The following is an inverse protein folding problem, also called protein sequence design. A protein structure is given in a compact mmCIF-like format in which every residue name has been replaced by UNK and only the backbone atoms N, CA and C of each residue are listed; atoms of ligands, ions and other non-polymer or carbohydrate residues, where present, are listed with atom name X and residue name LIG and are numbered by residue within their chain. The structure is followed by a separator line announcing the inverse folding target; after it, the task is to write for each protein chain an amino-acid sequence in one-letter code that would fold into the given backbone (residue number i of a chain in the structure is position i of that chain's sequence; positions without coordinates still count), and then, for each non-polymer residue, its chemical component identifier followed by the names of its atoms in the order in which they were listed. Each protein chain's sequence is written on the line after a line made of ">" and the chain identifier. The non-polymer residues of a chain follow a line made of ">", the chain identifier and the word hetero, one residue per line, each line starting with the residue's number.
data_IF_279915851442
#
_entry.id   IF_279915851442
#
_cell.length_a   1.000
_cell.length_b   1.000
_cell.length_c   1.000
_cell.angle_alpha   90.00
_cell.angle_beta   90.00
_cell.angle_gamma   90.00
#
_symmetry.space_group_name_H-M   'P 1'
#
loop_
_entity.id
_entity.type
_entity.pdbx_description
1 polymer ?
#
# COMPACT_ATOMS: atom_id res chain seq x y z
N UNK A 1 34.28 28.65 -37.70
CA UNK A 1 34.71 27.96 -37.98
C UNK A 1 35.62 27.67 -36.87
N UNK A 2 35.74 27.09 -35.83
CA UNK A 2 36.85 26.54 -34.57
C UNK A 2 36.59 25.16 -34.44
N UNK A 3 37.59 24.34 -35.33
CA UNK A 3 37.58 23.52 -34.92
C UNK A 3 38.17 22.60 -33.44
N UNK A 4 36.98 21.94 -32.72
CA UNK A 4 37.65 21.43 -31.20
C UNK A 4 38.00 20.28 -31.64
N UNK A 5 39.12 19.88 -30.97
CA UNK A 5 39.88 18.27 -30.68
C UNK A 5 40.03 18.21 -29.53
N UNK A 6 39.52 16.68 -29.37
CA UNK A 6 39.08 16.56 -28.44
C UNK A 6 40.88 16.00 -27.59
N UNK A 7 41.50 16.18 -26.56
CA UNK A 7 42.45 15.39 -26.03
C UNK A 7 42.47 14.49 -25.14
N UNK A 8 43.46 13.28 -25.93
CA UNK A 8 43.72 12.08 -25.35
C UNK A 8 43.95 11.83 -23.75
N UNK A 9 43.26 10.93 -22.73
CA UNK A 9 43.50 10.25 -21.83
C UNK A 9 45.00 10.44 -21.00
N UNK A 10 44.74 11.11 -19.95
CA UNK A 10 46.48 10.24 -19.42
C UNK A 10 46.47 8.80 -18.96
N UNK A 11 47.58 8.20 -18.95
CA UNK A 11 47.31 7.11 -18.24
C UNK A 11 48.02 7.14 -16.84
N UNK A 12 47.11 6.43 -16.03
CA UNK A 12 46.97 6.27 -14.45
C UNK A 12 48.15 5.29 -14.38
N UNK A 13 49.47 5.92 -13.64
CA UNK A 13 50.37 5.34 -12.92
C UNK A 13 50.21 4.49 -11.88
N UNK A 14 50.25 3.11 -11.09
CA UNK A 14 50.65 2.38 -10.72
C UNK A 14 51.41 2.71 -9.63
N UNK A 15 51.14 3.22 -8.21
CA UNK A 15 52.03 3.42 -6.94
C UNK A 15 51.60 2.41 -6.02
N UNK A 16 52.34 1.68 -5.41
CA UNK A 16 51.92 0.09 -4.86
C UNK A 16 52.04 0.55 -3.31
N UNK A 17 50.65 0.39 -2.81
CA UNK A 17 50.86 0.57 -1.38
C UNK A 17 50.35 -0.66 -0.57
N UNK A 18 51.94 -1.75 -0.36
CA UNK A 18 51.62 -2.53 0.55
C UNK A 18 52.07 -2.53 1.93
N UNK A 19 51.30 -2.91 2.70
CA UNK A 19 51.29 -3.03 4.31
C UNK A 19 50.49 -4.24 4.72
N UNK A 20 51.45 -5.59 4.98
CA UNK A 20 51.08 -6.21 5.77
C UNK A 20 51.01 -5.72 7.12
N UNK A 21 49.41 -6.47 7.70
CA UNK A 21 48.95 -5.73 8.85
C UNK A 21 48.76 -7.65 9.34
N UNK A 22 49.84 -8.22 10.48
CA UNK A 22 49.94 -9.55 10.81
C UNK A 22 48.97 -9.52 11.95
N UNK A 23 47.94 -10.92 11.88
CA UNK A 23 47.01 -10.94 12.40
C UNK A 23 47.71 -12.13 13.62
N UNK A 24 47.85 -11.71 14.89
CA UNK A 24 48.03 -13.20 15.69
C UNK A 24 47.68 -14.59 15.26
N UNK A 25 48.43 -15.29 15.55
CA UNK A 25 48.11 -16.75 15.78
C UNK A 25 47.48 -17.24 16.67
N UNK A 26 46.71 -17.86 16.80
CA UNK A 26 45.37 -18.60 17.81
C UNK A 26 46.03 -20.29 17.37
N UNK A 27 46.58 -20.87 19.11
CA UNK A 27 47.32 -21.84 18.49
C UNK A 27 46.08 -23.07 18.07
N UNK A 28 46.21 -24.05 17.44
CA UNK A 28 45.40 -24.97 17.04
C UNK A 28 45.95 -26.36 18.07
N UNK A 29 44.84 -26.61 19.39
CA UNK A 29 45.07 -27.35 19.87
C UNK A 29 44.31 -28.75 19.17
N UNK A 30 44.93 -29.88 18.57
CA UNK A 30 44.96 -31.21 18.07
C UNK A 30 44.43 -31.85 19.27
N UNK A 31 42.64 -32.73 19.11
CA UNK A 31 43.22 -33.47 20.30
C UNK A 31 42.53 -34.74 18.70
N UNK A 32 42.67 -35.63 18.76
CA UNK A 32 42.19 -37.09 17.74
C UNK A 32 41.63 -37.47 19.05
N UNK A 33 40.38 -38.24 18.95
CA UNK A 33 39.77 -39.46 19.30
C UNK A 33 38.60 -39.77 18.18
N UNK A 34 38.15 -40.39 17.88
CA UNK A 34 36.96 -40.89 17.07
C UNK A 34 36.12 -41.24 17.86
N UNK A 35 35.02 -40.86 18.25
CA UNK A 35 33.77 -40.93 18.69
C UNK A 35 33.02 -41.89 17.57
N UNK A 36 33.10 -43.29 17.57
CA UNK A 36 31.86 -43.89 16.97
C UNK A 36 29.86 -43.57 17.30
N UNK A 37 29.50 -43.03 16.51
CA UNK A 37 27.98 -42.53 16.52
C UNK A 37 27.46 -43.58 15.19
N UNK A 38 27.82 -44.85 15.52
CA UNK A 38 26.81 -45.68 14.56
C UNK A 38 25.33 -45.97 15.28
N UNK A 39 24.31 -44.82 15.26
CA UNK A 39 23.05 -45.10 15.42
C UNK A 39 22.36 -45.33 14.59
N UNK A 40 21.96 -46.45 14.13
CA UNK A 40 20.53 -46.62 12.83
C UNK A 40 19.37 -45.88 13.36
N UNK A 41 19.50 -44.73 12.63
CA UNK A 41 17.51 -44.43 13.44
C UNK A 41 16.60 -45.29 12.46
N UNK A 42 15.96 -46.43 13.20
CA UNK A 42 14.93 -47.33 12.62
C UNK A 42 13.70 -46.43 12.88
N UNK A 43 13.07 -46.00 11.39
CA UNK A 43 12.09 -45.11 10.79
C UNK A 43 10.77 -46.21 11.91
N UNK A 44 9.76 -46.00 12.54
CA UNK A 44 8.47 -46.47 13.38
C UNK A 44 7.91 -47.87 11.90
N UNK A 45 6.98 -48.53 12.04
CA UNK A 45 6.24 -49.03 11.82
C UNK A 45 5.21 -48.20 10.91
N UNK A 46 4.92 -47.78 9.49
CA UNK A 46 3.26 -47.55 9.24
C UNK A 46 2.34 -48.03 9.71
N UNK A 47 1.47 -47.26 10.72
CA UNK A 47 -0.10 -47.77 11.12
C UNK A 47 -0.91 -47.66 9.48
N UNK A 48 -1.27 -48.98 9.31
CA UNK A 48 -2.13 -49.27 8.08
C UNK A 48 -3.85 -49.74 8.49
N UNK A 49 -4.26 -48.26 9.38
CA UNK A 49 -5.34 -48.29 9.77
C UNK A 49 -6.10 -47.36 8.77
N UNK A 50 -6.76 -48.53 8.10
CA UNK A 50 -7.71 -47.42 7.41
C UNK A 50 -8.37 -46.26 8.07
N UNK A 51 -8.17 -44.88 7.43
CA UNK A 51 -8.56 -43.40 8.13
C UNK A 51 -10.19 -43.89 7.80
N UNK A 52 -11.03 -43.61 8.41
CA UNK A 52 -12.43 -43.70 8.07
C UNK A 52 -12.83 -41.68 6.91
N UNK A 53 -13.58 -42.13 6.09
CA UNK A 53 -13.67 -41.01 5.56
C UNK A 53 -13.87 -39.62 6.15
N UNK A 54 -13.41 -38.63 6.34
CA UNK A 54 -13.88 -37.57 6.66
C UNK A 54 -14.19 -36.78 6.38
N UNK A 55 -16.02 -36.68 6.64
CA UNK A 55 -16.65 -35.87 6.05
C UNK A 55 -16.27 -34.52 5.87
N UNK A 56 -16.54 -33.55 4.58
CA UNK A 56 -16.71 -32.20 4.20
C UNK A 56 -17.43 -31.59 5.26
N UNK A 57 -16.67 -31.59 5.91
CA UNK A 57 -17.27 -30.44 7.24
C UNK A 57 -17.43 -29.40 6.42
N UNK A 58 -18.20 -28.51 5.09
CA UNK A 58 -18.85 -27.38 5.00
C UNK A 58 -19.03 -26.70 6.27
N UNK A 59 -18.33 -25.70 6.82
CA UNK A 59 -18.48 -24.78 7.82
C UNK A 59 -19.53 -23.90 7.31
N UNK A 60 -21.01 -23.68 7.12
CA UNK A 60 -21.75 -23.02 6.93
C UNK A 60 -21.22 -21.76 8.13
N UNK A 61 -21.80 -20.40 7.43
CA UNK A 61 -21.51 -18.99 8.37
C UNK A 61 -22.31 -19.68 9.66
N UNK A 62 -21.86 -19.62 10.53
CA UNK A 62 -22.73 -19.61 12.10
C UNK A 62 -23.37 -18.04 12.14
N UNK A 63 -24.63 -17.82 11.65
CA UNK A 63 -25.64 -16.82 11.98
C UNK A 63 -25.40 -16.64 13.39
N UNK A 64 -24.60 -15.82 14.37
CA UNK A 64 -24.62 -15.25 15.73
C UNK A 64 -26.14 -14.35 15.51
N UNK A 65 -26.85 -15.17 15.74
CA UNK A 65 -28.46 -14.81 16.36
C UNK A 65 -27.68 -13.62 17.99
N UNK A 66 -27.24 -12.68 17.76
CA UNK A 66 -27.05 -12.13 19.51
C UNK A 66 -28.03 -10.46 18.58
N UNK A 67 -28.68 -10.28 19.64
CA UNK A 67 -29.32 -9.33 19.03
C UNK A 67 -28.68 -7.82 18.75
N UNK A 68 -28.82 -7.72 17.29
CA UNK A 68 -28.36 -6.55 16.82
C UNK A 68 -28.85 -5.50 17.49
N UNK A 69 -28.74 -4.23 17.86
CA UNK A 69 -29.16 -3.30 18.08
C UNK A 69 -29.90 -2.64 16.73
N UNK A 70 -30.90 -2.69 15.77
CA UNK A 70 -31.40 -1.94 14.79
C UNK A 70 -30.38 -0.41 14.65
N UNK A 71 -29.06 -0.75 14.05
CA UNK A 71 -28.39 0.24 13.52
C UNK A 71 -29.16 0.84 12.16
N UNK A 72 -29.43 2.41 12.31
CA UNK A 72 -30.70 2.99 11.15
C UNK A 72 -30.17 2.31 9.50
N UNK A 73 -30.96 2.65 8.85
CA UNK A 73 -30.85 2.24 7.60
C UNK A 73 -29.55 2.39 6.97
N UNK A 74 -28.67 1.54 6.89
CA UNK A 74 -28.07 1.29 5.81
C UNK A 74 -27.99 1.47 4.22
N UNK A 75 -29.21 1.45 3.82
CA UNK A 75 -29.52 1.55 2.28
C UNK A 75 -28.50 2.84 1.44
N UNK A 76 -28.12 3.57 1.80
CA UNK A 76 -27.18 4.75 1.57
C UNK A 76 -25.52 4.37 1.85
N UNK A 77 -25.05 3.52 2.57
CA UNK A 77 -23.67 3.76 2.68
C UNK A 77 -23.13 2.99 1.20
N UNK A 78 -21.81 3.92 0.37
CA UNK A 78 -21.20 3.83 0.02
C UNK A 78 -20.49 2.47 0.10
N UNK A 79 -20.51 1.11 -0.84
CA UNK A 79 -20.03 -0.05 -1.14
C UNK A 79 -18.51 0.48 -1.55
N UNK A 80 -17.05 0.05 -0.29
CA UNK A 80 -16.00 0.44 -1.02
C UNK A 80 -15.28 -1.06 -0.50
N UNK A 81 -14.42 -1.66 -1.83
CA UNK A 81 -13.77 -2.69 -1.62
C UNK A 81 -11.96 -2.59 -1.56
N UNK A 82 -11.56 -2.95 -1.04
CA UNK A 82 -10.26 -2.68 -0.88
C UNK A 82 -9.30 -4.01 -0.98
N UNK A 83 -8.55 -4.26 -2.41
CA UNK A 83 -8.05 -5.64 -2.50
C UNK A 83 -6.65 -5.04 -2.88
N UNK A 84 -5.91 -6.07 -1.63
CA UNK A 84 -4.50 -6.18 -1.88
C UNK A 84 -3.68 -7.04 -2.44
N UNK A 85 -2.78 -6.99 -3.73
CA UNK A 85 -2.42 -8.11 -4.97
C UNK A 85 -0.85 -8.41 -4.11
N UNK A 86 -0.56 -9.97 -4.60
CA UNK A 86 0.76 -10.25 -4.39
C UNK A 86 1.24 -9.80 -2.14
N UNK A 87 2.53 -10.22 -2.34
CA UNK A 87 3.20 -9.94 -1.25
C UNK A 87 2.74 -8.83 -0.12
N UNK A 88 3.62 -7.49 -1.02
CA UNK A 88 3.38 -6.24 -0.04
C UNK A 88 1.82 -5.75 -0.40
N UNK A 89 1.15 -5.85 -1.07
CA UNK A 89 -0.18 -5.15 -1.44
C UNK A 89 -0.75 -6.04 -0.18
N UNK A 90 -1.28 -7.54 -0.02
CA UNK A 90 -1.75 -8.26 1.06
C UNK A 90 -1.24 -7.98 2.39
N UNK A 91 -0.43 -7.56 2.82
CA UNK A 91 0.89 -7.37 4.17
C UNK A 91 -0.30 -5.63 4.31
N UNK A 92 -0.17 -4.64 3.35
CA UNK A 92 -0.60 -3.41 3.60
C UNK A 92 -2.16 -3.61 3.91
N UNK A 93 -2.84 -4.34 3.62
CA UNK A 93 -4.44 -4.65 3.58
C UNK A 93 -4.45 -5.37 4.71
N UNK A 94 -3.96 -6.30 5.35
CA UNK A 94 -4.06 -6.89 6.39
C UNK A 94 -3.46 -6.38 8.16
N UNK A 95 -2.66 -4.85 7.98
CA UNK A 95 -2.79 -3.84 8.71
C UNK A 95 -3.32 -3.01 9.35
N UNK A 96 -4.32 -2.88 8.32
CA UNK A 96 -5.47 -2.14 7.81
C UNK A 96 -6.56 -1.83 9.63
N UNK A 97 -6.59 -0.87 9.52
CA UNK A 97 -8.52 -0.78 10.81
C UNK A 97 -8.99 -1.13 10.32
N UNK A 98 -10.16 -1.89 10.40
CA UNK A 98 -11.52 -1.99 10.25
C UNK A 98 -12.55 -0.89 9.80
N UNK A 99 -12.71 -0.27 8.95
CA UNK A 99 -13.54 0.90 8.46
C UNK A 99 -15.03 0.42 7.97
N UNK A 100 -16.30 0.94 8.65
CA UNK A 100 -17.12 0.49 8.29
C UNK A 100 -18.03 0.87 6.61
N UNK A 101 -18.76 -0.11 6.21
CA UNK A 101 -18.82 0.25 4.82
C UNK A 101 -17.35 -0.38 3.70
N UNK A 102 -16.29 -0.97 4.59
CA UNK A 102 -15.11 -1.06 3.85
C UNK A 102 -15.24 -2.67 3.66
N UNK A 103 -14.79 -3.43 2.61
CA UNK A 103 -14.51 -5.35 2.35
C UNK A 103 -13.33 -5.07 2.25
N UNK A 104 -12.48 -5.91 2.75
CA UNK A 104 -11.20 -6.15 2.82
C UNK A 104 -10.82 -7.80 1.87
N UNK A 105 -10.11 -7.22 1.21
CA UNK A 105 -9.36 -8.51 0.24
C UNK A 105 -8.33 -8.81 0.23
N UNK A 106 -7.51 -9.83 0.18
CA UNK A 106 -6.46 -10.26 -0.40
C UNK A 106 -6.29 -11.07 -1.48
N UNK A 107 -5.59 -11.02 -2.36
CA UNK A 107 -5.21 -11.51 -3.97
C UNK A 107 -4.25 -11.96 -3.67
N UNK A 108 -3.25 -13.88 -3.60
CA UNK A 108 -2.14 -13.98 -3.73
C UNK A 108 -1.78 -15.23 -4.46
N UNK A 109 -0.76 -15.84 -4.98
CA UNK A 109 -0.48 -17.06 -5.87
C UNK A 109 0.44 -17.65 -4.47
N UNK A 110 0.74 -17.26 -3.24
CA UNK A 110 1.28 -17.77 -2.25
C UNK A 110 0.09 -17.82 -0.82
N UNK A 111 0.15 -19.70 -0.63
CA UNK A 111 -1.18 -20.15 0.18
C UNK A 111 -0.74 -19.48 1.77
N UNK A 112 0.70 -19.76 1.61
CA UNK A 112 0.99 -19.74 3.09
C UNK A 112 0.99 -17.69 4.00
N UNK A 113 0.87 -17.04 2.54
CA UNK A 113 0.99 -15.47 3.11
C UNK A 113 -0.66 -15.37 3.16
N UNK A 114 -1.26 -16.01 2.28
CA UNK A 114 -2.90 -15.55 2.87
C UNK A 114 -3.19 -16.23 3.70
N UNK A 115 -2.94 -17.72 4.45
CA UNK A 115 -3.51 -18.12 5.99
C UNK A 115 -2.42 -17.06 6.89
N UNK A 116 -1.48 -16.23 6.50
CA UNK A 116 -0.86 -15.42 7.88
C UNK A 116 -1.77 -13.91 8.35
N UNK A 117 -3.16 -13.92 7.46
CA UNK A 117 -3.91 -12.81 7.76
C UNK A 117 -5.35 -12.60 7.66
N UNK A 118 -5.32 -12.09 8.54
CA UNK A 118 -6.95 -11.83 9.07
C UNK A 118 -7.66 -10.78 8.11
N UNK A 119 -8.43 -11.04 7.17
CA UNK A 119 -9.15 -10.22 6.42
C UNK A 119 -10.74 -10.91 5.88
N UNK A 120 -11.95 -10.12 5.25
CA UNK A 120 -12.84 -10.31 4.82
C UNK A 120 -12.98 -11.54 3.98
N UNK A 121 -12.26 -11.08 2.67
CA UNK A 121 -12.14 -12.24 2.07
C UNK A 121 -10.84 -12.59 1.56
N UNK A 122 -10.44 -13.78 0.95
CA UNK A 122 -8.89 -14.70 -0.05
C UNK A 122 -9.25 -15.02 -1.04
N UNK A 123 -8.72 -14.29 -1.68
CA UNK A 123 -8.46 -14.73 -3.33
C UNK A 123 -7.18 -15.94 -3.54
N UNK A 124 -7.34 -17.41 -3.36
CA UNK A 124 -5.67 -18.01 -4.09
C UNK A 124 -5.95 -17.55 -5.47
N UNK A 125 -5.07 -16.92 -6.01
CA UNK A 125 -4.43 -17.33 -7.37
C UNK A 125 -3.73 -17.92 -7.60
N UNK A 126 -4.08 -18.85 -9.42
CA UNK A 126 -3.86 -19.48 -10.10
C UNK A 126 -3.77 -21.04 -8.92
N UNK A 127 -4.90 -21.54 -8.48
CA UNK A 127 -4.68 -22.82 -7.86
C UNK A 127 -4.07 -23.83 -8.46
N UNK A 128 -4.11 -23.90 -9.74
CA UNK A 128 -3.45 -25.09 -10.56
C UNK A 128 -2.28 -24.70 -11.14
N UNK A 129 -1.98 -23.25 -11.53
CA UNK A 129 -0.87 -22.85 -12.23
C UNK A 129 0.44 -22.85 -11.24
N UNK A 130 0.53 -22.39 -9.82
CA UNK A 130 1.21 -22.00 -9.10
C UNK A 130 1.51 -23.29 -7.58
N UNK A 131 0.26 -23.66 -7.37
CA UNK A 131 0.00 -24.63 -6.45
C UNK A 131 0.10 -24.09 -4.89
N UNK A 132 -0.06 -22.80 -5.11
CA UNK A 132 -0.05 -22.12 -3.33
C UNK A 132 1.35 -21.74 -3.12
N UNK A 133 2.81 -22.02 -4.50
CA UNK A 133 4.36 -21.82 -4.13
C UNK A 133 4.39 -20.23 -4.81
N UNK A 134 4.13 -19.16 -4.94
CA UNK A 134 3.91 -17.98 -5.52
C UNK A 134 4.21 -18.10 -7.02
N UNK A 135 4.18 -16.97 -7.18
CA UNK A 135 5.09 -16.64 -8.70
C UNK A 135 5.98 -16.82 -9.35
N UNK A 136 6.95 -16.57 -8.05
CA UNK A 136 8.48 -16.82 -8.23
C UNK A 136 8.90 -15.84 -9.11
N UNK A 137 8.81 -14.54 -8.85
CA UNK A 137 8.96 -12.93 -9.65
C UNK A 137 8.94 -13.24 -10.86
N UNK A 138 8.15 -13.82 -11.67
CA UNK A 138 7.78 -13.89 -13.08
C UNK A 138 6.25 -13.62 -13.17
N UNK A 139 6.26 -12.68 -13.54
CA UNK A 139 5.13 -11.65 -14.43
C UNK A 139 3.90 -12.32 -15.09
N UNK A 140 4.24 -13.08 -16.07
CA UNK A 140 3.33 -14.04 -16.82
C UNK A 140 2.79 -15.00 -16.14
N UNK A 141 3.70 -15.53 -14.95
CA UNK A 141 2.94 -16.68 -13.87
C UNK A 141 1.88 -15.55 -13.00
N UNK A 142 2.34 -14.73 -12.76
CA UNK A 142 1.02 -13.97 -11.84
C UNK A 142 0.05 -13.29 -12.74
N UNK A 143 0.15 -13.05 -13.88
CA UNK A 143 -0.76 -12.87 -15.00
C UNK A 143 -1.67 -13.90 -15.35
N UNK A 144 -1.17 -14.35 -15.40
CA UNK A 144 -1.63 -16.00 -15.91
C UNK A 144 -2.45 -16.85 -14.55
N UNK A 145 -1.86 -16.39 -13.45
CA UNK A 145 -2.60 -16.87 -11.91
C UNK A 145 -4.23 -16.00 -12.11
N UNK A 146 -4.06 -14.47 -12.01
CA UNK A 146 -4.94 -14.07 -11.90
C UNK A 146 -6.13 -14.34 -13.40
N UNK A 147 -5.70 -14.74 -14.49
CA UNK A 147 -7.10 -15.30 -15.63
C UNK A 147 -7.91 -16.19 -15.32
N UNK A 148 -7.08 -17.64 -14.44
CA UNK A 148 -7.35 -18.37 -13.89
C UNK A 148 -8.49 -18.04 -12.53
N UNK A 149 -8.49 -16.81 -12.06
CA UNK A 149 -9.04 -16.83 -10.86
C UNK A 149 -10.29 -16.03 -11.28
N UNK A 150 -9.93 -15.14 -12.16
CA UNK A 150 -11.52 -14.41 -12.99
C UNK A 150 -12.44 -14.33 -12.29
N UNK A 151 -13.40 -15.11 -12.12
CA UNK A 151 -14.69 -15.72 -11.66
C UNK A 151 -14.46 -14.81 -10.10
N UNK A 152 -13.55 -15.53 -9.36
CA UNK A 152 -13.49 -15.13 -8.14
C UNK A 152 -13.39 -14.02 -7.93
N UNK A 153 -12.34 -13.35 -8.74
CA UNK A 153 -12.59 -12.06 -8.60
C UNK A 153 -13.38 -11.22 -8.60
N UNK A 154 -14.39 -11.29 -9.53
CA UNK A 154 -15.27 -10.89 -10.36
C UNK A 154 -16.67 -10.96 -8.86
N UNK A 155 -16.76 -12.06 -8.47
CA UNK A 155 -17.40 -11.78 -7.50
C UNK A 155 -17.35 -11.44 -6.27
N UNK A 156 -15.79 -11.27 -5.50
CA UNK A 156 -15.33 -10.96 -4.33
C UNK A 156 -15.75 -9.28 -4.79
N UNK A 157 -15.89 -8.39 -5.75
CA UNK A 157 -15.99 -7.17 -5.84
C UNK A 157 -16.89 -6.76 -6.73
N UNK A 158 -17.95 -7.78 -6.71
CA UNK A 158 -19.46 -7.18 -7.44
C UNK A 158 -20.52 -6.82 -5.90
N UNK A 159 -20.86 -5.36 -6.86
CA UNK A 159 -21.25 -4.55 -5.66
C UNK A 159 -21.00 -3.35 -5.32
N UNK A 160 -19.22 -3.14 -5.35
CA UNK A 160 -18.20 -2.02 -5.06
C UNK A 160 -19.00 -1.12 -5.74
N UNK A 161 -19.18 0.34 -5.33
CA UNK A 161 -19.18 1.56 -5.73
C UNK A 161 -17.62 1.97 -5.98
N UNK A 162 -16.48 1.58 -5.16
CA UNK A 162 -15.47 2.20 -5.54
C UNK A 162 -14.54 0.76 -4.97
N UNK A 163 -13.30 0.73 -6.00
CA UNK A 163 -12.39 -0.63 -5.73
C UNK A 163 -10.81 0.57 -5.53
N UNK A 164 -10.68 0.32 -4.56
CA UNK A 164 -9.05 0.10 -4.32
C UNK A 164 -8.47 -0.77 -4.49
N UNK A 165 -7.28 -0.56 -5.66
CA UNK A 165 -6.46 -1.46 -5.80
C UNK A 165 -4.57 -1.41 -5.46
N UNK A 166 -4.46 -2.49 -4.11
CA UNK A 166 -3.03 -2.29 -4.07
C UNK A 166 -2.02 -3.22 -4.32
N UNK A 167 -0.88 -2.82 -4.59
CA UNK A 167 0.29 -3.74 -5.20
C UNK A 167 1.55 -3.34 -4.95
N UNK A 168 2.66 -4.29 -4.66
CA UNK A 168 3.95 -3.55 -4.30
C UNK A 168 4.44 -4.33 -5.82
N UNK A 169 4.98 -3.01 -6.38
CA UNK A 169 4.77 -3.70 -8.25
C UNK A 169 7.45 -3.55 -8.41
N UNK A 170 7.14 -4.37 -9.06
CA UNK A 170 8.64 -5.33 -9.20
C UNK A 170 8.37 -6.76 -8.87
N UNK A 171 7.88 -7.58 -8.22
CA UNK A 171 7.35 -8.70 -8.28
C UNK A 171 6.37 -9.54 -9.24
N UNK A 172 6.51 -10.54 -9.32
CA UNK A 172 5.88 -11.51 -10.22
C UNK A 172 4.24 -11.74 -9.72
N UNK A 173 3.71 -11.65 -8.46
CA UNK A 173 2.23 -11.37 -8.51
C UNK A 173 1.62 -10.28 -8.38
N UNK A 174 2.14 -9.07 -7.94
CA UNK A 174 1.82 -7.58 -7.38
C UNK A 174 1.69 -6.86 -8.93
N UNK A 175 2.98 -7.11 -9.83
CA UNK A 175 3.32 -6.76 -11.39
C UNK A 175 2.64 -7.49 -12.11
N UNK A 176 2.12 -8.73 -12.19
CA UNK A 176 1.42 -9.94 -12.98
C UNK A 176 0.23 -9.91 -12.87
N UNK A 177 -0.48 -10.03 -11.50
CA UNK A 177 -1.98 -9.96 -11.57
C UNK A 177 -2.49 -8.88 -10.82
N UNK A 178 -1.45 -7.55 -10.63
CA UNK A 178 -2.62 -6.18 -10.46
C UNK A 178 -3.36 -5.65 -11.45
N UNK A 179 -2.80 -5.50 -12.86
CA UNK A 179 -3.04 -4.63 -14.05
C UNK A 179 -4.63 -5.74 -14.67
N UNK A 180 -4.30 -7.06 -14.33
CA UNK A 180 -5.43 -8.21 -14.29
C UNK A 180 -6.83 -7.66 -13.45
N UNK A 181 -6.66 -7.70 -12.45
CA UNK A 181 -7.85 -6.86 -11.42
C UNK A 181 -8.19 -6.09 -11.42
N UNK A 182 -7.31 -5.10 -11.98
CA UNK A 182 -7.82 -3.37 -12.21
C UNK A 182 -8.52 -3.94 -13.40
N UNK A 183 -8.44 -4.44 -14.79
CA UNK A 183 -8.95 -4.64 -15.59
C UNK A 183 -10.64 -4.92 -15.21
N UNK A 184 -10.76 -6.09 -14.40
CA UNK A 184 -12.05 -7.01 -14.10
C UNK A 184 -12.45 -5.67 -13.33
N UNK A 185 -11.67 -4.80 -12.17
CA UNK A 185 -12.65 -3.47 -11.20
C UNK A 185 -13.23 -2.89 -12.87
N UNK A 186 -12.76 -2.39 -13.34
CA UNK A 186 -12.94 -1.43 -14.07
C UNK A 186 -14.00 -1.88 -15.60
N UNK A 187 -14.39 -3.18 -15.81
CA UNK A 187 -15.07 -3.76 -16.10
C UNK A 187 -16.80 -3.95 -15.54
N UNK A 188 -16.58 -3.60 -13.99
CA UNK A 188 -17.50 -3.67 -13.32
C UNK A 188 -18.71 -2.61 -13.52
N UNK A 189 -20.19 -2.84 -13.32
CA UNK A 189 -21.02 -1.68 -13.21
C UNK A 189 -22.16 -1.51 -11.98
N UNK A 190 -22.45 -0.43 -11.60
CA UNK A 190 -23.88 -0.47 -10.37
C UNK A 190 -25.04 0.33 -11.19
N UNK A 191 -25.95 -0.09 -11.54
CA UNK A 191 -26.50 -0.29 -12.06
C UNK A 191 -26.38 0.60 -13.64
N UNK A 192 -26.37 1.63 -13.86
CA UNK A 192 -26.07 2.27 -14.94
C UNK A 192 -24.36 3.29 -14.74
N UNK A 193 -23.81 3.09 -13.78
CA UNK A 193 -22.71 3.91 -13.59
C UNK A 193 -21.84 3.00 -13.69
N UNK A 194 -20.24 3.05 -13.77
CA UNK A 194 -19.33 2.49 -13.92
C UNK A 194 -18.71 2.67 -12.23
N UNK A 195 -17.99 1.08 -12.26
CA UNK A 195 -16.90 1.21 -10.47
C UNK A 195 -16.22 1.94 -10.92
N UNK A 196 -16.03 2.60 -9.87
CA UNK A 196 -14.78 3.95 -9.66
C UNK A 196 -13.21 3.22 -8.95
N UNK A 197 -12.40 3.13 -9.81
CA UNK A 197 -11.22 2.09 -10.12
C UNK A 197 -9.96 3.14 -9.29
N UNK A 198 -9.23 3.05 -8.15
CA UNK A 198 -8.36 3.39 -7.91
C UNK A 198 -6.96 2.56 -7.74
N UNK A 199 -6.20 2.93 -8.36
CA UNK A 199 -4.80 1.96 -7.97
C UNK A 199 -3.87 2.99 -7.24
N UNK A 200 -3.03 2.19 -5.84
CA UNK A 200 -2.25 2.66 -4.94
C UNK A 200 -1.36 1.67 -4.98
N UNK A 201 0.01 1.95 -5.84
CA UNK A 201 0.90 0.87 -5.57
C UNK A 201 2.35 1.54 -5.41
N UNK A 202 3.64 1.31 -4.81
CA UNK A 202 4.56 1.09 -4.80
C UNK A 202 5.66 0.92 -5.94
N UNK A 203 6.39 1.44 -5.82
CA UNK A 203 7.98 1.21 -6.81
C UNK A 203 8.68 0.81 -5.93
N UNK A 204 9.72 -0.11 -6.28
CA UNK A 204 10.89 -0.98 -5.84
C UNK A 204 11.55 -0.07 -5.32
N UNK A 205 12.46 0.15 -4.70
CA UNK A 205 13.99 0.83 -3.96
C UNK A 205 14.92 0.32 -4.33
N UNK A 206 15.14 1.33 -4.88
CA UNK A 206 16.68 1.14 -5.88
C UNK A 206 17.60 0.07 -5.82
N UNK A 207 18.23 0.54 -4.51
CA UNK A 207 19.05 -1.25 -4.24
C UNK A 207 18.14 -2.44 -4.41
N UNK A 208 17.27 -2.76 -4.55
CA UNK A 208 16.43 -3.76 -5.44
C UNK A 208 17.26 -4.26 -6.70
N UNK A 209 17.60 -3.15 -7.48
CA UNK A 209 18.10 -3.36 -8.90
C UNK A 209 17.05 -3.14 -9.64
N UNK A 210 17.84 -3.06 -11.11
CA UNK A 210 16.94 -1.90 -12.00
C UNK A 210 16.34 -3.48 -12.75
N UNK A 211 16.63 -4.36 -12.72
CA UNK A 211 15.54 -5.55 -12.92
C UNK A 211 13.87 -5.60 -12.28
N UNK A 212 14.05 -5.39 -11.00
CA UNK A 212 12.88 -5.15 -10.16
C UNK A 212 12.08 -3.64 -10.93
N UNK A 213 13.23 -2.74 -10.73
CA UNK A 213 12.61 -1.46 -11.60
C UNK A 213 11.98 -1.61 -13.04
N UNK A 214 12.72 -2.41 -13.53
CA UNK A 214 12.01 -2.02 -14.95
C UNK A 214 10.55 -3.29 -15.33
N UNK A 215 10.28 -4.17 -14.53
CA UNK A 215 9.34 -4.65 -14.34
C UNK A 215 8.18 -3.86 -13.90
N UNK A 216 8.81 -3.34 -12.68
CA UNK A 216 7.60 -2.37 -11.79
C UNK A 216 7.16 -1.50 -12.78
N UNK A 217 7.89 -0.34 -13.48
CA UNK A 217 7.96 0.51 -14.99
C UNK A 217 6.19 0.04 -15.73
N UNK A 218 7.16 -1.24 -15.98
CA UNK A 218 6.40 -2.08 -17.46
C UNK A 218 4.74 -2.23 -16.74
N UNK A 219 4.47 -2.91 -15.19
CA UNK A 219 3.19 -3.39 -14.93
C UNK A 219 2.59 -1.97 -14.32
N UNK A 220 3.18 -0.99 -14.11
CA UNK A 220 2.31 0.64 -13.91
C UNK A 220 1.68 1.00 -15.22
N UNK A 221 2.31 0.87 -16.37
CA UNK A 221 2.03 1.55 -17.81
C UNK A 221 0.77 0.41 -18.08
N UNK A 222 0.87 -0.39 -17.72
CA UNK A 222 -0.64 -1.76 -17.82
C UNK A 222 -1.84 -1.54 -16.62
N UNK A 223 -1.12 -0.77 -15.57
CA UNK A 223 -2.24 -0.31 -14.72
C UNK A 223 -3.08 0.81 -15.07
N UNK A 224 -2.32 1.68 -15.15
CA UNK A 224 -2.42 2.84 -15.94
C UNK A 224 -3.87 3.65 -16.72
N UNK A 225 -3.62 2.14 -17.79
CA UNK A 225 -4.62 1.64 -18.45
C UNK A 225 -5.87 1.13 -18.59
N UNK A 226 -6.47 0.42 -16.90
CA UNK A 226 -7.12 -0.27 -16.78
C UNK A 226 -7.81 0.20 -15.02
N UNK A 227 -7.43 1.54 -14.56
CA UNK A 227 -7.96 2.46 -13.51
C UNK A 227 -8.52 4.15 -14.00
N UNK A 228 -8.93 4.25 -13.12
CA UNK A 228 -9.25 5.86 -13.03
C UNK A 228 -8.51 6.89 -12.84
N UNK A 229 -7.55 6.32 -11.89
CA UNK A 229 -6.62 7.14 -10.96
C UNK A 229 -5.44 6.04 -10.93
N UNK A 230 -4.32 6.40 -10.79
CA UNK A 230 -3.22 5.87 -10.35
C UNK A 230 -2.04 6.73 -9.15
N UNK A 231 -2.47 6.39 -7.90
CA UNK A 231 -0.96 6.61 -7.19
C UNK A 231 -0.12 5.89 -6.85
N UNK A 232 1.01 6.86 -6.75
CA UNK A 232 2.58 6.43 -7.36
C UNK A 232 3.29 6.20 -6.38
N UNK A 233 3.70 5.68 -4.72
CA UNK A 233 4.38 5.29 -4.09
C UNK A 233 5.64 5.35 -4.38
N UNK A 234 6.81 6.07 -4.44
CA UNK A 234 8.30 5.97 -4.44
C UNK A 234 8.62 5.56 -3.34
N UNK A 235 9.27 4.20 -2.73
CA UNK A 235 9.88 3.93 -1.43
C UNK A 235 11.05 4.41 -1.06
N UNK A 236 12.11 4.68 -2.41
CA UNK A 236 13.17 5.14 -2.12
C UNK A 236 12.89 6.57 -1.14
N UNK A 237 12.07 7.70 -1.43
CA UNK A 237 11.49 8.92 -0.46
C UNK A 237 11.03 8.48 0.78
N UNK A 238 10.69 7.28 1.17
CA UNK A 238 10.03 7.10 2.43
C UNK A 238 11.33 7.00 3.24
N UNK A 239 12.18 6.15 2.60
CA UNK A 239 13.15 5.98 3.73
C UNK A 239 14.31 7.36 3.93
N UNK A 240 13.85 8.31 3.12
CA UNK A 240 14.93 9.88 3.32
C UNK A 240 13.38 10.31 4.04
N UNK A 241 12.52 10.30 4.52
CA UNK A 241 11.28 10.92 5.23
C UNK A 241 11.09 10.21 6.98
N UNK A 242 11.96 9.28 7.10
CA UNK A 242 12.14 8.36 8.40
C UNK A 242 12.23 9.20 9.64
N UNK A 243 11.72 9.06 10.86
CA UNK A 243 11.69 9.36 11.59
C UNK A 243 13.01 8.98 12.79
N UNK A 244 13.25 10.29 13.63
CA UNK A 244 14.20 9.63 14.50
C UNK A 244 14.20 8.88 15.41
N UNK A 245 12.82 7.98 15.78
CA UNK A 245 12.41 6.99 16.31
C UNK A 245 12.61 5.61 15.39
N UNK A 246 12.64 5.81 14.38
CA UNK A 246 12.80 4.24 13.05
C UNK A 246 14.28 4.07 13.23
N UNK A 247 14.70 5.10 13.15
CA UNK A 247 16.43 5.36 12.79
C UNK A 247 17.29 4.36 14.25
N UNK A 248 18.62 3.62 14.06
CA UNK A 248 19.34 3.18 15.30
C UNK A 248 19.98 4.24 15.59
N UNK A 249 21.24 3.54 16.70
CA UNK A 249 22.25 4.83 17.14
C UNK A 249 23.18 5.30 16.06
N UNK A 250 23.54 4.30 15.00
CA UNK A 250 24.13 4.65 13.96
C UNK A 250 23.40 5.46 12.48
N UNK A 251 22.18 5.85 12.76
CA UNK A 251 21.72 6.61 11.60
C UNK A 251 21.05 5.54 10.38
N UNK A 252 20.93 4.36 11.14
CA UNK A 252 20.59 3.32 9.91
C UNK A 252 18.81 2.99 9.99
N UNK A 253 18.24 2.29 9.29
CA UNK A 253 16.57 1.86 9.21
C UNK A 253 17.15 0.40 8.86
N UNK A 254 16.32 -0.56 9.33
CA UNK A 254 16.60 -2.39 9.30
C UNK A 254 15.69 -2.33 8.28
N UNK A 255 16.63 -3.14 7.34
CA UNK A 255 15.63 -3.61 6.24
C UNK A 255 14.19 -4.20 6.37
N UNK A 256 14.13 -4.35 7.01
CA UNK A 256 12.66 -5.04 7.62
C UNK A 256 11.60 -3.91 7.99
N UNK A 257 12.05 -3.00 8.46
CA UNK A 257 11.40 -2.00 9.04
C UNK A 257 11.49 -0.80 7.45
N UNK A 258 11.88 -0.59 6.93
CA UNK A 258 11.94 -0.16 6.19
C UNK A 258 10.18 -0.70 4.92
N UNK A 259 10.40 -2.09 5.04
CA UNK A 259 9.22 -2.88 4.53
C UNK A 259 7.94 -2.69 5.09
N UNK A 260 8.13 -2.83 6.42
CA UNK A 260 6.88 -2.34 7.16
C UNK A 260 6.42 -0.78 7.35
N UNK A 261 7.32 0.34 6.45
CA UNK A 261 7.07 1.52 6.76
C UNK A 261 6.04 1.96 5.60
N UNK A 262 6.80 1.21 4.52
CA UNK A 262 6.10 1.28 3.32
C UNK A 262 4.32 0.25 3.19
N UNK A 263 4.70 -0.50 3.36
CA UNK A 263 2.88 -0.98 4.21
C UNK A 263 2.16 -0.61 4.77
N UNK A 264 2.75 0.20 5.98
CA UNK A 264 2.11 1.18 6.84
C UNK A 264 1.56 2.38 6.16
N UNK A 265 2.48 3.21 5.44
CA UNK A 265 2.61 4.68 4.44
C UNK A 265 1.48 3.83 3.51
N UNK A 266 1.47 2.33 2.24
CA UNK A 266 0.32 2.33 2.02
C UNK A 266 -1.43 1.94 2.84
N UNK A 267 -1.48 1.72 3.80
CA UNK A 267 -2.11 1.71 4.24
C UNK A 267 -2.84 2.73 5.02
N UNK A 268 -2.21 3.15 5.31
CA UNK A 268 -2.73 4.86 6.28
C UNK A 268 -3.27 5.73 5.14
N UNK A 269 -2.68 5.67 3.80
CA UNK A 269 -2.98 6.45 2.08
C UNK A 269 -4.62 5.70 2.22
N UNK A 270 -4.62 4.42 2.16
CA UNK A 270 -5.67 3.76 1.12
C UNK A 270 -7.46 4.08 2.33
N UNK A 271 -6.88 3.81 3.81
CA UNK A 271 -7.32 4.32 4.90
C UNK A 271 -7.78 5.98 5.11
N UNK A 272 -7.45 6.63 4.81
CA UNK A 272 -7.63 7.87 4.94
C UNK A 272 -8.68 8.29 3.63
N UNK A 273 -8.22 7.38 2.29
CA UNK A 273 -9.03 7.69 1.47
C UNK A 273 -10.67 7.16 1.73
N UNK A 274 -10.73 5.74 2.41
CA UNK A 274 -11.91 5.12 2.18
C UNK A 274 -12.63 6.05 3.41
N UNK A 275 -11.95 6.06 4.45
CA UNK A 275 -12.49 7.12 5.85
C UNK A 275 -13.23 8.58 5.23
N UNK A 276 -12.41 9.44 4.36
CA UNK A 276 -13.33 10.63 3.89
C UNK A 276 -14.46 10.56 3.10
N UNK A 277 -14.91 8.98 2.69
CA UNK A 277 -16.14 8.63 1.93
C UNK A 277 -17.18 8.16 2.97
N UNK A 278 -16.50 7.29 3.93
CA UNK A 278 -17.46 6.41 4.71
C UNK A 278 -17.86 6.70 6.40
N UNK A 279 -17.01 7.69 6.85
CA UNK A 279 -17.29 8.78 7.71
C UNK A 279 -17.85 9.61 7.67
N UNK A 280 -19.08 9.69 8.73
CA UNK A 280 -19.77 10.75 8.50
C UNK A 280 -19.24 12.01 9.54
N UNK A 281 -18.50 12.99 8.69
CA UNK A 281 -18.17 14.31 9.31
C UNK A 281 -19.17 15.38 9.70
N UNK A 282 -18.34 16.80 10.18
CA UNK A 282 -18.96 17.71 10.30
C UNK A 282 -19.77 18.50 8.74
N UNK A 283 -18.84 18.40 7.50
CA UNK A 283 -18.62 18.25 6.12
C UNK A 283 -18.58 17.36 5.64
N UNK A 284 -19.43 16.55 5.04
CA UNK A 284 -19.04 15.40 4.78
C UNK A 284 -18.65 15.91 2.91
N UNK A 285 -17.51 15.23 2.50
CA UNK A 285 -17.79 15.06 0.67
C UNK A 285 -18.95 14.08 0.25
N UNK A 286 -18.92 14.87 -0.65
CA UNK A 286 -20.27 13.83 -1.41
C UNK A 286 -19.08 12.82 -2.24
N UNK A 287 -19.69 11.39 -2.42
CA UNK A 287 -19.24 10.21 -3.39
C UNK A 287 -19.06 11.50 -4.64
N UNK A 288 -20.44 12.43 -5.06
CA UNK A 288 -19.99 12.50 -6.40
C UNK A 288 -18.61 13.32 -6.72
N UNK A 289 -18.57 14.32 -5.54
CA UNK A 289 -17.15 14.86 -5.54
C UNK A 289 -15.98 14.41 -5.57
N UNK A 290 -16.11 13.29 -4.54
CA UNK A 290 -14.77 11.93 -4.72
C UNK A 290 -14.67 11.50 -5.88
N UNK A 291 -15.53 11.09 -6.93
CA UNK A 291 -15.75 10.43 -7.80
C UNK A 291 -15.12 11.24 -9.37
N UNK A 292 -15.96 12.59 -9.00
CA UNK A 292 -15.19 13.84 -9.87
C UNK A 292 -13.83 14.41 -10.01
N UNK A 293 -13.43 13.81 -8.56
CA UNK A 293 -11.66 14.08 -8.94
C UNK A 293 -11.16 13.32 -9.23
N UNK A 294 -11.66 11.86 -9.01
CA UNK A 294 -10.42 10.46 -9.26
C UNK A 294 -11.02 9.91 -10.42
N UNK A 295 -12.14 10.31 -11.01
CA UNK A 295 -12.46 9.49 -12.36
C UNK A 295 -12.08 10.09 -13.05
N UNK A 296 -11.32 9.33 -14.18
CA UNK A 296 -10.75 9.57 -15.43
C UNK A 296 -9.32 10.53 -14.95
N UNK A 297 -9.06 10.37 -13.81
CA UNK A 297 -7.86 11.38 -13.51
C UNK A 297 -6.41 10.77 -14.25
N UNK A 298 -6.38 9.92 -14.33
CA UNK A 298 -5.25 9.39 -14.57
C UNK A 298 -3.67 9.19 -13.53
N UNK A 299 -2.38 10.29 -13.57
CA UNK A 299 -1.90 10.28 -12.20
C UNK A 299 -2.49 11.15 -11.28
N UNK A 300 -2.40 10.11 -10.01
CA UNK A 300 -3.10 10.88 -8.68
C UNK A 300 -1.96 11.04 -7.61
N UNK A 301 -1.69 12.13 -7.08
CA UNK A 301 -0.70 12.51 -5.68
C UNK A 301 -1.28 12.34 -4.10
N UNK A 302 -0.87 11.79 -3.33
CA UNK A 302 -1.87 11.98 -2.06
C UNK A 302 -0.52 12.02 -1.12
N UNK A 303 -1.14 13.33 -0.61
CA UNK A 303 -0.42 14.00 0.41
C UNK A 303 -0.92 13.75 2.11
N UNK A 304 -0.20 13.55 3.02
CA UNK A 304 -0.79 13.49 4.71
C UNK A 304 0.05 14.12 5.55
N UNK A 305 -0.29 15.10 5.95
CA UNK A 305 0.56 15.81 7.23
C UNK A 305 -0.13 16.66 8.53
N UNK A 306 0.56 16.15 9.83
CA UNK A 306 -0.22 16.10 10.76
C UNK A 306 0.75 17.75 11.44
N UNK A 307 -0.27 18.61 12.25
CA UNK A 307 0.58 19.27 13.36
C UNK A 307 -0.21 19.87 14.68
N UNK A 308 0.36 19.85 15.34
CA UNK A 308 -0.28 20.73 16.97
C UNK A 308 0.59 21.57 17.34
N UNK A 309 -0.32 22.53 18.17
CA UNK A 309 -0.25 23.80 18.94
C UNK A 309 -0.39 24.79 18.35
N UNK A 310 0.27 26.15 18.71
CA UNK A 310 -0.74 27.47 18.03
C UNK A 310 -1.20 27.56 16.36
N UNK A 311 0.27 26.92 15.96
CA UNK A 311 0.16 26.98 14.23
C UNK A 311 0.28 25.92 13.88
N UNK A 312 -0.98 24.70 14.12
CA UNK A 312 -1.48 23.37 13.82
C UNK A 312 -1.99 23.36 12.38
N UNK A 313 -2.51 24.33 12.34
CA UNK A 313 -3.38 24.49 10.98
C UNK A 313 -2.55 24.64 9.24
N UNK A 314 -1.44 25.96 9.64
CA UNK A 314 -0.26 26.13 8.76
C UNK A 314 0.34 24.96 8.59
N UNK A 315 0.90 24.34 9.91
CA UNK A 315 2.22 23.26 9.98
C UNK A 315 1.49 22.06 9.31
N UNK A 316 0.21 21.57 9.58
CA UNK A 316 -0.22 20.14 8.78
C UNK A 316 -0.57 20.11 7.14
N UNK A 317 -0.81 21.67 6.95
CA UNK A 317 -0.64 21.78 5.40
C UNK A 317 0.28 22.12 4.69
N UNK A 318 1.45 22.57 5.55
CA UNK A 318 2.75 22.91 5.52
C UNK A 318 2.97 21.14 5.31
N UNK A 319 3.32 20.04 6.34
CA UNK A 319 3.78 19.24 6.01
C UNK A 319 3.41 18.04 5.60
N UNK A 320 1.61 18.56 4.97
CA UNK A 320 1.13 17.39 3.95
C UNK A 320 1.99 18.00 2.26
N UNK A 321 1.73 18.88 2.31
CA UNK A 321 2.42 19.93 0.85
C UNK A 321 3.95 19.30 0.84
N UNK A 322 4.70 19.72 1.96
CA UNK A 322 6.25 19.07 2.00
C UNK A 322 6.78 17.25 2.22
N UNK A 323 5.81 16.77 2.12
CA UNK A 323 5.42 15.43 2.04
C UNK A 323 6.06 14.44 1.12
N UNK A 324 7.51 13.70 1.69
CA UNK A 324 7.90 13.30 0.07
C UNK A 324 7.49 12.07 -0.88
N UNK A 325 6.06 12.08 0.15
CA UNK A 325 5.25 11.05 -1.29
C UNK A 325 4.71 12.01 -2.23
N UNK A 326 4.41 13.44 -2.31
CA UNK A 326 4.37 13.94 -3.71
C UNK A 326 5.52 14.07 -4.38
N UNK A 327 6.02 13.57 -5.05
CA UNK A 327 6.81 13.27 -5.99
C UNK A 327 6.57 14.15 -7.57
N UNK A 328 5.42 14.83 -7.19
CA UNK A 328 5.17 15.44 -8.45
C UNK A 328 4.56 17.00 -8.04
N UNK A 329 4.71 18.13 -8.75
CA UNK A 329 3.95 19.66 -8.63
C UNK A 329 2.74 19.08 -8.40
N UNK A 330 2.55 19.66 -7.84
CA UNK A 330 0.90 19.91 -7.71
C UNK A 330 0.50 21.36 -8.31
N UNK A 331 1.37 22.09 -8.82
CA UNK A 331 1.18 23.32 -9.72
C UNK A 331 0.27 23.74 -10.60
N UNK A 332 -0.02 22.04 -11.47
CA UNK A 332 -0.56 21.88 -12.37
C UNK A 332 -1.97 21.42 -12.48
N UNK A 333 -2.49 20.62 -10.91
CA UNK A 333 -3.54 19.96 -10.10
C UNK A 333 -4.34 20.72 -10.92
N UNK A 334 -5.67 19.90 -11.47
CA UNK A 334 -6.73 20.71 -12.13
C UNK A 334 -8.06 20.51 -11.09
N UNK A 335 -7.73 19.17 -9.91
CA UNK A 335 -8.92 19.00 -8.92
C UNK A 335 -8.09 18.70 -7.78
N UNK A 336 -8.83 19.73 -6.76
CA UNK A 336 -7.87 18.89 -5.27
C UNK A 336 -8.52 18.47 -4.44
N UNK A 337 -8.69 17.46 -3.64
CA UNK A 337 -9.36 17.03 -2.46
C UNK A 337 -8.72 17.41 -1.27
N UNK A 338 -9.56 17.88 0.06
CA UNK A 338 -8.45 18.24 1.00
C UNK A 338 -9.41 17.83 1.80
N UNK A 339 -8.90 16.87 2.89
CA UNK A 339 -9.87 16.35 4.14
C UNK A 339 -9.20 16.67 5.41
N UNK A 340 -9.61 17.29 5.81
CA UNK A 340 -9.01 17.59 7.24
C UNK A 340 -9.65 17.33 8.85
N UNK A 341 -9.20 16.65 9.21
CA UNK A 341 -9.76 15.52 10.78
C UNK A 341 -8.81 16.40 11.63
N UNK A 342 -9.72 16.93 12.65
CA UNK A 342 -9.12 17.72 14.12
C UNK A 342 -10.21 17.45 14.94
N UNK A 343 -9.64 18.38 16.14
CA UNK A 343 -10.23 18.17 17.34
C UNK A 343 -12.08 18.15 17.87
N UNK A 344 -12.47 17.70 18.33
CA UNK A 344 -13.97 18.12 18.55
C UNK A 344 -14.49 18.80 19.18
N UNK A 345 -15.07 19.75 19.59
CA UNK A 345 -16.25 20.56 20.34
C UNK A 345 -16.12 20.60 21.91
N UNK A 346 -15.79 19.13 21.90
CA UNK A 346 -15.75 18.56 23.56
C UNK A 346 -14.26 18.55 24.33
N UNK A 347 -13.31 18.98 23.08
CA UNK A 347 -11.68 19.14 23.60
C UNK A 347 -11.71 20.66 24.21
N UNK A 348 -10.25 20.99 24.67
CA UNK A 348 -9.83 22.07 25.19
C UNK A 348 -9.16 23.04 23.82
N UNK A 349 -8.76 22.40 22.63
CA UNK A 349 -8.87 23.20 21.94
C UNK A 349 -9.79 22.54 20.11
N UNK A 350 -10.36 22.61 20.22
CA UNK A 350 -11.99 22.30 19.20
C UNK A 350 -11.13 22.61 17.79
N UNK A 351 -11.17 22.43 17.11
CA UNK A 351 -11.16 22.72 15.15
C UNK A 351 -11.83 23.86 14.70
N UNK A 352 -11.53 24.80 14.18
CA UNK A 352 -11.94 26.16 14.21
C UNK A 352 -12.36 26.58 12.75
N UNK A 353 -13.56 26.75 12.21
CA UNK A 353 -13.46 27.64 10.78
C UNK A 353 -12.16 28.62 10.60
N UNK A 354 -11.62 29.38 11.50
CA UNK A 354 -10.32 29.90 10.67
C UNK A 354 -9.16 28.87 10.28
N UNK A 355 -8.72 28.09 11.12
CA UNK A 355 -8.12 26.88 10.71
C UNK A 355 -8.39 26.61 9.52
N UNK A 356 -9.50 25.78 9.11
CA UNK A 356 -10.23 25.49 8.02
C UNK A 356 -9.50 26.23 6.46
N UNK A 357 -10.15 27.62 7.24
CA UNK A 357 -9.92 28.57 5.79
C UNK A 357 -8.28 28.78 5.96
N UNK A 358 -6.98 28.65 6.45
CA UNK A 358 -5.93 28.84 7.01
C UNK A 358 -5.39 27.49 5.66
N UNK A 359 -5.85 26.48 6.36
CA UNK A 359 -5.55 25.02 5.36
C UNK A 359 -5.73 25.29 3.90
N UNK A 360 -6.71 25.54 3.31
CA UNK A 360 -7.17 26.10 2.52
C UNK A 360 -6.06 26.92 1.19
N UNK A 361 -6.29 28.19 2.01
CA UNK A 361 -5.24 29.22 1.73
C UNK A 361 -3.82 28.87 1.45
N UNK A 362 -2.91 27.93 2.24
CA UNK A 362 -1.50 27.41 1.90
C UNK A 362 -1.93 26.22 0.95
N UNK A 363 -2.96 25.57 0.83
CA UNK A 363 -2.45 24.55 -0.17
C UNK A 363 -2.95 24.86 -1.35
N UNK A 364 -4.43 26.51 -1.80
CA UNK A 364 -3.90 27.18 -3.07
C UNK A 364 -3.48 27.67 -3.51
N UNK A 365 -2.23 28.21 -2.82
CA UNK A 365 -1.15 28.68 -3.31
C UNK A 365 -0.06 27.96 -4.11
N UNK A 366 -0.34 26.55 -3.72
CA UNK A 366 0.41 25.67 -4.28
C UNK A 366 -0.26 25.22 -5.63
N UNK A 367 -1.12 25.43 -6.03
CA UNK A 367 -2.44 24.77 -6.84
C UNK A 367 -2.37 26.07 -8.25
N UNK A 368 -3.62 25.34 -9.22
CA UNK A 368 -3.19 26.45 -10.36
C UNK A 368 -4.24 27.80 -10.07
N UNK A 369 -3.81 28.62 -10.16
CA UNK A 369 -4.77 30.04 -8.91
C UNK A 369 -6.65 30.09 -9.91
N UNK A 370 -6.77 29.50 -11.35
CA UNK A 370 -7.95 29.84 -11.74
C UNK A 370 -8.75 29.29 -12.61
N UNK A 371 -8.12 27.30 -12.41
CA UNK A 371 -8.73 26.22 -12.70
C UNK A 371 -8.70 24.93 -12.07
N UNK A 372 -8.38 24.97 -10.70
CA UNK A 372 -8.67 24.06 -9.92
C UNK A 372 -9.81 24.38 -9.19
N UNK A 373 -10.49 22.96 -9.34
CA UNK A 373 -11.90 22.34 -8.61
C UNK A 373 -11.00 21.89 -6.92
N UNK A 374 -11.70 22.75 -5.98
CA UNK A 374 -10.89 22.30 -4.57
C UNK A 374 -12.48 21.58 -3.64
N UNK A 375 -12.31 20.39 -3.44
CA UNK A 375 -13.25 19.81 -2.54
C UNK A 375 -12.73 19.86 -1.24
N UNK A 376 -13.34 19.67 -0.25
CA UNK A 376 -12.93 20.07 1.33
C UNK A 376 -14.09 19.44 2.15
N UNK A 377 -13.44 18.17 2.46
CA UNK A 377 -13.90 17.35 3.32
C UNK A 377 -13.56 17.89 5.32
N UNK A 378 -14.16 17.62 6.23
CA UNK A 378 -13.94 17.89 7.46
C UNK A 378 -14.64 16.79 8.54
N UNK A 379 -13.84 16.50 9.28
CA UNK A 379 -13.88 15.30 10.15
C UNK A 379 -13.68 15.79 11.36
N UNK A 380 -14.12 15.54 12.89
CA UNK A 380 -13.83 15.77 13.84
C UNK A 380 -13.49 14.27 14.92
N UNK A 381 -12.86 14.19 15.60
CA UNK A 381 -12.14 12.95 16.45
C UNK A 381 -12.01 13.36 17.83
N UNK A 382 -12.37 12.36 18.33
CA UNK A 382 -12.27 12.52 19.90
C UNK A 382 -11.04 12.72 20.75
N UNK A 383 -9.78 12.01 19.53
CA UNK A 383 -8.78 11.24 20.12
C UNK A 383 -7.60 12.11 19.81
N UNK A 384 -7.86 13.35 19.06
CA UNK A 384 -6.81 14.14 18.62
C UNK A 384 -6.15 14.78 19.45
N UNK A 385 -7.28 15.22 20.74
CA UNK A 385 -6.20 16.34 21.41
C UNK A 385 -6.30 17.53 21.14
N UNK A 386 -5.14 18.08 20.80
CA UNK A 386 -4.76 19.18 19.42
C UNK A 386 -4.15 19.24 18.49
N UNK A 387 -4.22 18.25 17.77
CA UNK A 387 -3.33 18.06 16.60
C UNK A 387 -4.46 18.00 15.18
N UNK A 388 -4.02 18.55 14.51
CA UNK A 388 -4.72 18.49 13.37
C UNK A 388 -4.07 17.46 11.77
N UNK A 389 -4.94 16.88 11.41
CA UNK A 389 -4.53 15.82 10.25
C UNK A 389 -5.05 16.58 9.05
N UNK A 390 -4.27 16.84 7.87
CA UNK A 390 -4.81 17.24 6.48
C UNK A 390 -4.48 15.93 5.40
N UNK A 391 -5.21 15.64 4.68
CA UNK A 391 -4.92 14.60 3.78
C UNK A 391 -5.31 15.78 2.38
N UNK A 392 -4.28 15.88 1.31
CA UNK A 392 -4.45 16.56 -0.16
C UNK A 392 -4.47 15.06 -0.88
N UNK A 393 -5.50 15.09 -1.88
CA UNK A 393 -5.57 13.89 -3.04
C UNK A 393 -5.71 14.80 -4.53
#
# INVERSE_FOLDING_TARGET
>A
DSHYTPRPPRPITSAAITKETKLPETELRTSDEPTNIGETFKRPPRDNTPRQDVAHITRQPTLLTGNRRKIPDFDNMVEISVIGVGGGGSNSVGRMEPVPGVTYIIANTDSRALAALEVDHEIHLGRTRTRGKGAGGRVERGRAAAEEARDSIYQALEGSEIVFITACLGGGTGSGAGPVIAEIANSLTIGEDDVLTVGIVTMPFSWEGSKKRGIAESALEEFKKNVDAVIVIENDLLASSSTAEEVDDLGLIGIEDEFRLTDKILADAIQGLSEIITVNGLWNLDISDFRSTLEHAGDAVIAIGSCSGDARAVGAAQNALANPLINTDITNAKRLLINVVGPSSSDESPLTREEIRKIKEVVGERSHPTECDVFTGVMLRDDLDDEIHVTIV
#
